data_IF_101318685463
#
_entry.id   IF_101318685463
#
_cell.length_a   1.000
_cell.length_b   1.000
_cell.length_c   1.000
_cell.angle_alpha   90.00
_cell.angle_beta   90.00
_cell.angle_gamma   90.00
#
_symmetry.space_group_name_H-M   'P 1'
#
loop_
_entity.id
_entity.type
_entity.pdbx_description
1 polymer ?
#
# COMPACT_ATOMS: atom_id res chain seq x y z
N UNK A 1 14.12 -2.87 -23.46
CA UNK A 1 13.90 -2.98 -22.33
C UNK A 1 12.56 -3.92 -21.09
N UNK A 2 13.18 -4.31 -20.10
CA UNK A 2 11.77 -4.80 -19.72
C UNK A 2 11.07 -3.80 -18.96
N UNK A 3 9.88 -3.17 -18.92
CA UNK A 3 9.21 -2.60 -17.97
C UNK A 3 8.82 -2.94 -16.51
N UNK A 4 9.73 -1.84 -15.56
CA UNK A 4 9.65 -1.44 -14.36
C UNK A 4 8.00 -2.10 -13.90
N UNK A 5 7.72 -2.95 -13.06
CA UNK A 5 6.06 -3.28 -12.37
C UNK A 5 6.50 -2.79 -10.90
N UNK A 6 5.72 -2.18 -10.64
CA UNK A 6 5.05 -1.54 -9.45
C UNK A 6 3.79 -1.98 -9.27
N UNK A 7 4.00 -2.73 -7.69
CA UNK A 7 2.84 -2.74 -7.22
C UNK A 7 1.81 -2.02 -6.34
N UNK A 8 0.75 -2.05 -6.68
CA UNK A 8 0.38 -0.94 -5.20
C UNK A 8 -1.08 -1.57 -5.23
N UNK A 9 -1.30 -1.17 -3.42
CA UNK A 9 -2.52 -2.14 -2.62
C UNK A 9 -2.92 -0.74 -1.62
N UNK A 10 -4.02 -1.12 -1.08
CA UNK A 10 -4.27 -0.15 0.00
C UNK A 10 -4.87 -0.96 1.64
N UNK A 11 -4.52 -0.27 2.88
CA UNK A 11 -5.30 -0.40 3.47
C UNK A 11 -6.19 0.38 4.38
N UNK A 12 -7.90 -0.07 4.63
CA UNK A 12 -8.19 0.78 5.76
C UNK A 12 -9.85 1.67 4.67
N UNK A 13 -10.23 0.92 3.51
CA UNK A 13 -11.13 1.62 3.18
C UNK A 13 -12.51 0.91 3.45
N UNK A 14 -12.30 -0.33 3.99
CA UNK A 14 -13.52 -0.83 4.75
C UNK A 14 -13.75 -0.50 6.25
N UNK A 15 -12.54 -0.11 7.16
CA UNK A 15 -13.33 0.33 8.23
C UNK A 15 -14.04 2.10 8.50
N UNK A 16 -14.65 2.12 9.39
CA UNK A 16 -15.20 3.32 9.72
C UNK A 16 -14.30 4.47 10.06
N UNK A 17 -13.37 4.23 11.21
CA UNK A 17 -12.36 4.76 11.50
C UNK A 17 -10.98 4.67 11.39
N UNK A 18 -10.39 6.00 11.37
CA UNK A 18 -8.86 6.11 11.36
C UNK A 18 -8.02 6.20 9.89
N UNK A 19 -7.45 6.16 9.22
CA UNK A 19 -6.86 6.49 8.42
C UNK A 19 -6.94 5.72 6.97
N UNK A 20 -7.02 6.01 5.69
CA UNK A 20 -6.56 4.94 4.20
C UNK A 20 -5.18 4.80 4.37
N UNK A 21 -4.43 3.62 4.45
CA UNK A 21 -3.17 3.80 3.65
C UNK A 21 -2.95 2.85 2.46
N UNK A 22 -1.83 3.17 1.96
CA UNK A 22 -1.33 3.06 0.71
C UNK A 22 0.15 2.57 0.35
N UNK A 23 0.28 1.56 -0.09
CA UNK A 23 1.60 1.33 -0.17
C UNK A 23 2.30 1.44 -2.23
N UNK A 24 3.33 1.10 -2.28
CA UNK A 24 4.01 1.00 -3.65
C UNK A 24 5.14 0.25 -3.64
N UNK A 25 5.23 -1.27 -4.45
CA UNK A 25 6.42 -1.74 -4.11
C UNK A 25 7.00 -2.83 -5.70
N UNK A 26 8.14 -2.17 -5.66
CA UNK A 26 9.00 -3.18 -6.85
C UNK A 26 10.04 -3.96 -5.96
N UNK A 27 9.93 -5.19 -6.11
CA UNK A 27 10.45 -6.37 -5.65
C UNK A 27 11.56 -7.04 -7.02
N UNK A 28 13.32 -7.48 -6.23
CA UNK A 28 14.10 -7.82 -7.54
C UNK A 28 13.21 -8.72 -8.08
N UNK A 29 14.05 -9.08 -9.35
CA UNK A 29 13.66 -10.71 -10.17
C UNK A 29 13.66 -11.66 -9.46
N UNK A 30 12.57 -12.32 -10.03
CA UNK A 30 12.20 -13.85 -9.29
C UNK A 30 13.39 -14.63 -9.32
N UNK A 31 13.36 -15.34 -8.20
CA UNK A 31 15.16 -15.84 -8.08
C UNK A 31 16.06 -15.52 -7.09
N UNK A 32 15.54 -14.23 -6.93
CA UNK A 32 16.68 -13.18 -6.21
C UNK A 32 16.40 -13.29 -4.80
N UNK A 33 15.44 -13.31 -4.21
CA UNK A 33 14.94 -13.31 -2.54
C UNK A 33 13.97 -14.02 -2.76
N UNK A 34 13.81 -14.86 -1.36
CA UNK A 34 12.85 -15.72 -1.08
C UNK A 34 11.23 -15.20 -1.16
N UNK A 35 10.22 -15.49 -1.98
CA UNK A 35 8.72 -14.49 -2.71
C UNK A 35 8.28 -15.60 -1.88
N UNK A 36 8.38 -16.56 -1.14
CA UNK A 36 7.47 -17.36 -0.23
C UNK A 36 7.01 -17.24 0.71
N UNK A 37 7.41 -16.16 1.47
CA UNK A 37 7.11 -15.45 2.50
C UNK A 37 5.85 -14.28 2.24
N UNK A 38 6.14 -13.86 0.99
CA UNK A 38 5.30 -12.76 0.73
C UNK A 38 4.07 -13.68 0.11
N UNK A 39 2.99 -13.35 0.74
CA UNK A 39 1.21 -13.72 0.56
C UNK A 39 0.47 -12.53 0.56
N UNK A 40 -0.81 -12.53 0.17
CA UNK A 40 -1.44 -11.80 0.51
C UNK A 40 -2.10 -11.46 2.31
N UNK A 41 -1.68 -10.12 2.59
CA UNK A 41 -1.84 -9.86 3.97
C UNK A 41 -3.39 -10.20 4.73
N UNK A 42 -4.38 -10.91 4.15
CA UNK A 42 -5.12 -11.96 5.06
C UNK A 42 -4.82 -13.09 5.24
N UNK A 43 -4.02 -13.60 4.71
CA UNK A 43 -3.37 -14.88 5.07
C UNK A 43 -3.02 -15.47 6.16
N UNK A 44 -2.00 -14.48 7.12
CA UNK A 44 -1.59 -14.19 7.84
C UNK A 44 -2.27 -13.91 9.70
N UNK A 45 -2.16 -15.06 10.24
CA UNK A 45 -3.23 -15.25 11.58
C UNK A 45 -1.95 -14.80 12.84
N UNK A 46 -0.88 -14.72 12.38
CA UNK A 46 0.16 -13.52 13.89
C UNK A 46 0.38 -12.75 13.44
N UNK A 47 0.00 -11.75 14.07
CA UNK A 47 0.99 -9.76 13.70
C UNK A 47 1.99 -10.45 13.75
N UNK A 48 2.71 -10.95 14.78
CA UNK A 48 4.45 -11.35 14.91
C UNK A 48 5.43 -11.91 13.27
N UNK A 49 4.10 -12.49 12.53
CA UNK A 49 4.53 -13.31 11.43
C UNK A 49 4.48 -11.83 10.29
N UNK A 50 3.16 -11.25 10.54
CA UNK A 50 3.27 -10.33 9.62
C UNK A 50 4.09 -9.31 9.73
N UNK A 51 4.29 -8.51 10.96
CA UNK A 51 5.44 -7.69 11.21
C UNK A 51 7.11 -8.31 10.80
N UNK A 52 7.37 -9.49 10.94
CA UNK A 52 8.89 -10.21 10.15
C UNK A 52 8.71 -9.90 9.01
N UNK A 53 7.81 -10.50 8.44
CA UNK A 53 7.24 -10.10 6.52
C UNK A 53 7.20 -8.44 6.14
N UNK A 54 6.89 -7.51 7.00
CA UNK A 54 7.00 -6.58 6.53
C UNK A 54 8.86 -5.92 6.76
N UNK A 55 9.12 -6.64 8.09
CA UNK A 55 10.71 -6.03 7.88
C UNK A 55 11.46 -6.70 6.68
N UNK A 56 11.20 -7.70 6.27
CA UNK A 56 12.10 -8.58 5.27
C UNK A 56 11.40 -7.73 3.74
N UNK A 57 10.43 -7.25 3.76
CA UNK A 57 9.98 -6.54 2.43
C UNK A 57 11.01 -5.72 2.66
N UNK A 58 10.72 -4.61 3.64
CA UNK A 58 11.38 -3.25 3.48
C UNK A 58 13.03 -3.27 3.27
N UNK A 59 13.51 -4.31 3.79
CA UNK A 59 15.28 -4.75 3.59
C UNK A 59 15.54 -5.29 2.20
N UNK A 60 14.56 -5.90 1.66
CA UNK A 60 15.37 -6.94 0.26
C UNK A 60 13.97 -5.87 -0.84
N UNK A 61 13.45 -5.26 -0.85
CA UNK A 61 12.58 -4.29 -1.74
C UNK A 61 13.41 -3.87 -2.07
N UNK A 62 13.94 -3.59 -4.11
CA UNK A 62 14.70 -2.88 -4.74
C UNK A 62 14.29 -1.15 -4.01
N UNK A 63 12.56 -1.20 -4.09
CA UNK A 63 12.26 0.34 -4.06
C UNK A 63 10.58 0.00 -3.33
N UNK A 64 10.16 1.03 -2.34
CA UNK A 64 8.65 1.10 -1.61
C UNK A 64 8.53 2.46 -0.72
N UNK A 65 7.38 2.58 -1.04
CA UNK A 65 6.90 4.14 -0.70
C UNK A 65 5.48 3.57 0.36
N UNK A 66 5.12 3.92 1.20
CA UNK A 66 3.75 3.70 2.43
C UNK A 66 3.17 5.18 2.09
N UNK A 67 2.21 5.36 2.02
CA UNK A 67 1.26 6.56 2.25
C UNK A 67 -0.01 6.63 2.59
N UNK A 68 -0.25 7.64 3.48
CA UNK A 68 -1.64 7.80 3.76
C UNK A 68 -2.42 9.34 3.78
N UNK A 69 -3.59 9.06 3.84
CA UNK A 69 -5.03 9.78 3.55
C UNK A 69 -5.30 9.93 5.27
N UNK A 70 -5.74 11.40 6.30
CA UNK A 70 -6.50 11.30 7.11
C UNK A 70 -7.64 11.55 6.73
N UNK A 71 -8.23 11.36 8.66
CA UNK A 71 -10.03 11.49 8.55
C UNK A 71 -10.56 12.34 7.81
N UNK A 72 -10.12 14.22 7.91
CA UNK A 72 -10.12 14.95 7.53
C UNK A 72 -10.26 15.10 6.02
N UNK A 73 -9.06 14.27 5.32
CA UNK A 73 -8.76 14.42 4.48
C UNK A 73 -10.01 13.53 3.38
N UNK A 74 -10.35 12.47 4.50
CA UNK A 74 -11.41 11.57 3.73
C UNK A 74 -12.78 11.94 3.83
N UNK A 75 -13.09 12.62 5.07
CA UNK A 75 -14.62 13.94 4.85
C UNK A 75 -14.89 14.54 4.20
N UNK A 76 -13.65 15.45 3.53
CA UNK A 76 -13.73 16.38 2.60
C UNK A 76 -14.14 15.81 0.85
N UNK A 77 -13.10 14.92 0.43
CA UNK A 77 -13.26 14.51 -1.00
C UNK A 77 -13.89 12.68 -0.84
N UNK A 78 -14.09 12.15 0.04
CA UNK A 78 -14.97 10.53 -0.16
C UNK A 78 -13.48 9.64 0.34
N UNK A 79 -13.89 8.21 0.75
CA UNK A 79 -12.79 7.23 0.98
C UNK A 79 -12.19 6.46 -0.42
N UNK A 80 -12.86 6.90 -1.43
CA UNK A 80 -12.52 6.74 -2.67
C UNK A 80 -11.27 7.72 -3.21
N UNK A 81 -11.84 8.78 -3.37
CA UNK A 81 -10.76 9.55 -3.64
C UNK A 81 -9.58 10.34 -2.76
N UNK A 82 -9.99 9.68 -1.30
CA UNK A 82 -8.79 9.82 -0.62
C UNK A 82 -7.34 8.33 -0.61
N UNK A 83 -8.47 7.25 -0.88
CA UNK A 83 -7.85 6.18 -1.19
C UNK A 83 -6.79 6.18 -2.74
N UNK A 84 -7.37 6.75 -3.97
CA UNK A 84 -6.71 7.33 -4.53
C UNK A 84 -5.60 8.10 -4.78
N UNK A 85 -5.81 8.93 -3.75
CA UNK A 85 -4.67 10.18 -3.49
C UNK A 85 -4.00 9.61 -2.98
N UNK A 86 -3.85 8.67 -1.60
CA UNK A 86 -2.36 7.96 -1.01
C UNK A 86 -1.99 6.98 -1.82
N UNK A 87 -2.38 5.67 -2.53
CA UNK A 87 -1.96 5.28 -3.92
C UNK A 87 -1.07 6.55 -4.67
N UNK A 88 -1.19 7.68 -5.27
CA UNK A 88 -0.57 8.11 -5.98
C UNK A 88 0.95 9.12 -5.09
N UNK A 89 0.41 9.34 -4.16
CA UNK A 89 1.52 9.53 -2.55
C UNK A 89 2.46 8.79 -2.65
N UNK A 90 2.02 6.97 -2.33
CA UNK A 90 3.10 6.53 -2.46
C UNK A 90 3.82 5.50 -3.75
N UNK A 91 3.02 5.74 -5.08
CA UNK A 91 3.68 5.60 -6.16
C UNK A 91 4.84 6.63 -6.54
N UNK A 92 4.40 7.77 -6.28
CA UNK A 92 5.36 8.95 -6.71
C UNK A 92 6.39 8.95 -5.64
N UNK A 93 6.17 8.08 -4.54
CA UNK A 93 7.77 8.27 -3.56
C UNK A 93 8.25 6.99 -4.21
N UNK A 94 7.90 5.87 -5.14
CA UNK A 94 8.62 5.03 -6.08
C UNK A 94 9.06 5.44 -6.90
N UNK A 95 8.39 6.21 -7.62
CA UNK A 95 9.04 6.80 -8.73
C UNK A 95 10.14 7.66 -8.96
N UNK A 96 9.99 8.48 -7.88
CA UNK A 96 10.97 9.24 -7.52
C UNK A 96 12.43 8.90 -7.25
N UNK A 97 12.59 7.41 -6.85
CA UNK A 97 14.07 6.49 -6.56
C UNK A 97 14.05 6.32 -7.71
N UNK A 98 13.38 5.94 -9.09
CA UNK A 98 14.03 5.39 -10.34
C UNK A 98 14.98 6.02 -10.76
N UNK A 99 15.89 5.26 -11.86
CA UNK A 99 16.35 6.42 -12.79
C UNK A 99 15.80 6.84 -14.01
N UNK A 100 16.37 7.72 -14.25
CA UNK A 100 14.89 8.49 -15.28
C UNK A 100 15.24 7.85 -16.63
N UNK A 101 15.88 6.74 -16.97
CA UNK A 101 15.67 5.57 -18.04
C UNK A 101 15.01 5.00 -17.88
N UNK A 102 14.46 4.16 -16.26
CA UNK A 102 13.51 3.29 -16.58
C UNK A 102 12.22 3.48 -16.91
N UNK A 103 11.76 2.87 -17.62
CA UNK A 103 10.53 2.71 -18.23
C UNK A 103 9.63 1.80 -16.96
N UNK A 104 8.10 2.62 -16.51
CA UNK A 104 7.28 1.96 -15.50
C UNK A 104 5.99 1.83 -15.81
N UNK A 105 5.89 0.92 -14.94
CA UNK A 105 4.04 0.67 -14.90
C UNK A 105 3.63 0.74 -14.19
N UNK A 106 2.44 0.63 -13.61
CA UNK A 106 1.55 0.39 -12.29
C UNK A 106 0.85 -1.06 -11.94
N UNK A 107 0.72 -1.64 -10.96
CA UNK A 107 -0.02 -2.87 -11.07
C UNK A 107 -0.95 -2.35 -9.78
N UNK A 108 -2.36 -2.18 -10.05
CA UNK A 108 -2.81 -1.81 -8.76
C UNK A 108 -3.97 -2.88 -8.23
N UNK A 109 -4.26 -3.26 -6.90
CA UNK A 109 -5.60 -4.31 -6.47
C UNK A 109 -6.35 -3.66 -6.78
N UNK A 110 -7.79 -4.40 -7.16
CA UNK A 110 -8.32 -3.82 -7.16
C UNK A 110 -9.19 -3.66 -9.18
N UNK A 111 -9.87 -2.91 -8.81
CA UNK A 111 -10.98 -2.85 -10.33
C UNK A 111 -11.01 -1.09 -10.69
N UNK A 112 -10.26 -0.13 -9.96
CA UNK A 112 -10.45 0.93 -10.21
C UNK A 112 -9.46 1.76 -10.00
N UNK A 113 -8.90 2.57 -10.48
CA UNK A 113 -7.60 3.44 -10.11
C UNK A 113 -7.88 5.33 -10.75
N UNK A 114 -7.52 6.09 -10.51
CA UNK A 114 -7.75 7.17 -10.78
C UNK A 114 -6.61 7.45 -12.18
N UNK A 115 -6.40 7.89 -13.23
CA UNK A 115 -4.83 8.11 -13.73
C UNK A 115 -4.13 9.05 -13.42
N UNK A 116 -2.90 8.45 -13.13
CA UNK A 116 -1.99 9.22 -12.43
C UNK A 116 -0.85 10.22 -13.64
N UNK A 117 -1.10 11.55 -13.61
CA UNK A 117 0.18 11.92 -14.31
C UNK A 117 1.42 12.26 -14.16
N UNK A 118 2.37 12.46 -14.67
CA UNK A 118 3.91 12.46 -14.04
C UNK A 118 4.60 13.56 -15.41
N UNK A 119 5.81 14.61 -14.87
CA UNK A 119 6.07 15.53 -16.02
C UNK A 119 7.40 14.66 -15.92
N UNK A 120 7.83 14.27 -17.34
CA UNK A 120 8.58 13.45 -18.00
C UNK A 120 9.13 13.75 -19.39
N UNK A 121 10.51 14.07 -19.65
CA UNK A 121 10.80 14.46 -20.94
C UNK A 121 10.32 16.11 -21.37
N UNK A 122 10.51 17.14 -20.94
CA UNK A 122 9.63 18.11 -20.99
C UNK A 122 7.91 17.84 -20.97
N UNK A 123 7.32 16.89 -20.73
CA UNK A 123 5.69 16.55 -21.32
C UNK A 123 5.08 16.27 -20.34
N UNK A 124 4.23 16.29 -19.83
CA UNK A 124 3.33 15.64 -18.73
C UNK A 124 2.67 14.26 -19.67
N UNK A 125 2.73 13.24 -19.32
CA UNK A 125 2.39 11.61 -19.17
C UNK A 125 1.54 11.25 -18.45
N UNK A 126 1.02 10.48 -19.22
CA UNK A 126 0.01 9.42 -18.32
C UNK A 126 0.60 8.27 -17.76
N UNK A 127 0.82 8.16 -16.62
CA UNK A 127 1.54 6.82 -16.24
C UNK A 127 0.66 5.18 -16.74
N UNK A 128 1.38 4.44 -17.19
CA UNK A 128 0.57 3.03 -17.78
C UNK A 128 0.45 2.82 -16.55
N UNK A 129 -0.86 1.90 -16.66
CA UNK A 129 -1.41 1.01 -15.21
C UNK A 129 -2.61 0.30 -15.41
N UNK A 130 -2.77 -0.88 -15.04
CA UNK A 130 -3.16 -2.25 -15.23
C UNK A 130 -4.08 -2.17 -13.45
N UNK A 131 -5.13 -2.18 -13.45
CA UNK A 131 -6.11 -2.61 -12.67
C UNK A 131 -6.35 -4.69 -12.39
N UNK A 132 -6.12 -5.11 -11.55
CA UNK A 132 -6.12 -6.21 -11.52
C UNK A 132 -6.68 -6.83 -9.86
N UNK A 133 -8.35 -7.63 -10.02
CA UNK A 133 -8.58 -7.80 -9.21
C UNK A 133 -8.21 -9.22 -8.50
N UNK A 134 -7.66 -8.96 -7.30
CA UNK A 134 -7.34 -10.30 -6.37
C UNK A 134 -5.99 -9.94 -6.71
N UNK A 135 -5.32 -8.77 -6.73
CA UNK A 135 -3.81 -8.69 -7.40
C UNK A 135 -3.04 -9.15 -6.63
N UNK A 136 -3.42 -8.74 -5.09
CA UNK A 136 -2.61 -9.63 -4.23
C UNK A 136 -2.47 -11.18 -3.54
N UNK A 137 -3.12 -11.87 -4.76
CA UNK A 137 -2.64 -13.13 -4.70
C UNK A 137 -2.16 -13.26 -6.01
N UNK A 138 -1.99 -13.07 -6.93
CA UNK A 138 -1.98 -13.09 -8.45
C UNK A 138 -0.08 -12.32 -8.66
N UNK A 139 -0.17 -11.78 -7.93
CA UNK A 139 1.26 -10.42 -8.39
C UNK A 139 2.10 -10.25 -6.77
N UNK A 140 3.15 -11.01 -6.42
CA UNK A 140 4.15 -10.46 -5.33
C UNK A 140 4.23 -9.47 -5.46
N UNK A 141 4.67 -8.31 -6.18
CA UNK A 141 4.89 -6.93 -5.94
C UNK A 141 3.46 -6.24 -5.21
N UNK A 142 2.11 -6.72 -6.12
CA UNK A 142 1.22 -6.16 -5.12
C UNK A 142 1.01 -6.63 -3.67
N UNK A 143 1.13 -8.32 -3.56
CA UNK A 143 1.18 -8.54 -1.86
C UNK A 143 2.23 -7.93 -1.08
N UNK A 144 3.34 -7.68 -1.93
CA UNK A 144 4.15 -6.81 -0.57
C UNK A 144 3.82 -5.26 -0.23
N UNK A 145 2.96 -4.69 -1.21
CA UNK A 145 2.10 -3.80 -1.05
C UNK A 145 0.80 -4.05 -0.05
N UNK A 146 0.55 -4.70 -0.13
CA UNK A 146 -0.89 -4.99 0.83
C UNK A 146 -0.04 -5.09 2.27
N UNK A 147 0.97 -5.66 2.19
CA UNK A 147 1.52 -6.52 3.30
C UNK A 147 1.73 -4.85 4.07
N UNK A 148 2.18 -4.05 3.48
CA UNK A 148 3.03 -2.77 3.74
C UNK A 148 1.91 -2.19 4.55
N UNK A 149 0.67 -2.03 3.67
CA UNK A 149 0.01 -1.10 3.61
C UNK A 149 -1.14 -1.44 5.47
N UNK A 150 -1.07 -2.83 5.09
CA UNK A 150 -1.88 -3.64 6.20
C UNK A 150 -1.07 -3.00 7.69
N UNK A 151 -0.11 -3.11 8.02
CA UNK A 151 1.00 -3.18 8.89
C UNK A 151 0.89 -1.74 9.48
N UNK A 152 1.46 -0.92 8.39
CA UNK A 152 1.33 0.71 8.30
C UNK A 152 -0.05 1.28 8.87
N UNK A 153 -0.89 0.48 8.65
CA UNK A 153 -2.32 0.65 9.29
C UNK A 153 -2.74 0.49 10.71
N UNK A 154 -2.09 -0.66 10.85
CA UNK A 154 -2.36 -1.50 12.24
C UNK A 154 -1.42 -0.88 13.20
N UNK A 155 -0.56 -0.61 13.01
CA UNK A 155 0.49 0.54 13.93
C UNK A 155 0.00 1.58 14.52
N UNK A 156 -0.61 2.19 13.35
CA UNK A 156 -1.30 3.41 13.29
C UNK A 156 -2.29 3.43 14.69
N UNK A 157 -3.54 2.40 14.43
CA UNK A 157 -4.34 1.90 15.38
C UNK A 157 -3.91 1.67 16.49
N UNK A 158 -2.63 1.10 16.82
CA UNK A 158 -1.98 0.44 18.05
C UNK A 158 -1.46 2.01 19.02
N UNK A 159 -0.92 2.69 18.10
CA UNK A 159 -0.79 4.25 18.61
C UNK A 159 -1.51 5.24 19.05
N UNK A 160 -3.10 4.93 18.39
CA UNK A 160 -4.03 5.34 18.53
C UNK A 160 -4.36 4.91 19.88
N UNK A 161 -4.80 3.67 20.04
CA UNK A 161 -4.91 3.00 21.44
C UNK A 161 -4.30 3.21 22.93
N UNK A 162 -2.97 2.70 22.50
CA UNK A 162 -2.10 3.93 23.50
C UNK A 162 -2.21 5.44 23.98
N UNK A 163 -2.44 6.02 22.90
CA UNK A 163 -2.47 7.51 23.19
C UNK A 163 -4.05 7.99 23.87
N UNK A 164 -4.95 6.68 23.56
CA UNK A 164 -6.29 7.26 23.90
C UNK A 164 -7.04 5.53 24.33
N UNK A 165 -6.89 5.21 25.78
CA UNK A 165 -7.43 3.99 26.42
C UNK A 165 -8.53 4.07 26.32
N UNK A 166 -9.60 4.95 26.70
CA UNK A 166 -11.06 4.73 25.93
C UNK A 166 -11.12 4.23 24.93
N UNK A 167 -10.86 4.73 23.48
CA UNK A 167 -11.02 3.88 22.57
C UNK A 167 -11.07 2.37 22.87
N UNK A 168 -10.25 1.38 23.24
CA UNK A 168 -10.35 0.42 23.56
C UNK A 168 -11.49 -0.25 24.46
N UNK A 169 -11.84 0.53 25.92
CA UNK A 169 -12.95 0.13 26.60
C UNK A 169 -14.18 0.55 25.86
N UNK A 170 -14.61 1.34 25.23
CA UNK A 170 -15.48 1.89 24.71
C UNK A 170 -16.01 1.25 22.96
N UNK A 171 -14.98 1.12 22.22
CA UNK A 171 -15.21 0.81 21.05
C UNK A 171 -14.30 -0.86 20.62
N UNK A 172 -13.58 -1.46 21.76
CA UNK A 172 -12.84 -3.02 21.17
C UNK A 172 -11.81 -2.43 19.75
N UNK A 173 -11.21 -0.82 19.87
CA UNK A 173 -10.44 -0.42 18.50
C UNK A 173 -9.52 -1.46 18.57
N UNK A 174 -8.74 -1.73 19.88
CA UNK A 174 -8.10 -2.56 19.86
C UNK A 174 -7.96 -3.76 18.71
N UNK A 175 -8.63 -4.48 19.13
CA UNK A 175 -9.65 -6.05 18.45
C UNK A 175 -9.57 -5.83 16.61
N UNK A 176 -10.92 -4.67 16.76
CA UNK A 176 -12.02 -4.80 15.56
C UNK A 176 -11.16 -4.08 14.50
N UNK A 177 -9.61 -3.31 14.88
CA UNK A 177 -9.41 -1.96 13.90
C UNK A 177 -10.09 -1.22 13.28
N UNK A 178 -11.18 -0.96 13.99
CA UNK A 178 -12.40 0.13 13.29
C UNK A 178 -13.16 -0.72 12.24
N UNK A 179 -13.33 -2.14 12.42
CA UNK A 179 -14.09 -2.62 11.26
C UNK A 179 -15.43 -2.20 12.45
N UNK A 180 -16.83 -2.53 11.72
CA UNK A 180 -18.25 -2.93 12.47
C UNK A 180 -18.27 -4.35 12.52
#
# INVERSE_FOLDING_TARGET
MSILKIGIDEAGRGPLFGRVYSAAVVLPPEGTIDLSMIKDSKKFTSKKKLKKVEEYIKENAIYWGIAFEDEKTIDKINIRSATFKSMHTAAKDVIKQLPDDVDYSLMIDGNAFKPMMVFKDGQIKQVEYECIVGGDDLHKNIAAASILAKVARDNYIEDMCEKHPELIERYDLAKNKGYG
#
